data_IF_472448800248
#
_entry.id   IF_472448800248
#
_cell.length_a   1.000
_cell.length_b   1.000
_cell.length_c   1.000
_cell.angle_alpha   90.00
_cell.angle_beta   90.00
_cell.angle_gamma   90.00
#
_symmetry.space_group_name_H-M   'P 1'
#
loop_
_entity.id
_entity.type
_entity.pdbx_description
1 polymer ?
#
# COMPACT_ATOMS: atom_id res chain seq x y z
N UNK A 1 -26.95 27.49 17.55
CA UNK A 1 -25.92 27.61 16.99
C UNK A 1 -24.53 26.95 17.67
N UNK A 2 -24.10 25.59 17.30
CA UNK A 2 -22.87 25.08 17.62
C UNK A 2 -22.02 24.91 16.47
N UNK A 3 -20.85 25.42 16.82
CA UNK A 3 -19.82 25.37 16.31
C UNK A 3 -18.42 24.48 17.10
N UNK A 4 -17.70 23.54 16.40
CA UNK A 4 -16.70 22.61 17.03
C UNK A 4 -17.50 21.37 16.95
N UNK A 5 -17.42 20.71 15.75
CA UNK A 5 -16.73 19.56 16.03
C UNK A 5 -16.47 19.30 14.33
N UNK A 6 -15.17 19.89 14.32
CA UNK A 6 -14.43 19.95 13.18
C UNK A 6 -13.52 18.34 13.51
N UNK A 7 -14.11 17.94 12.49
CA UNK A 7 -13.34 16.27 12.77
C UNK A 7 -11.93 16.03 12.61
N UNK A 8 -11.28 15.98 13.53
CA UNK A 8 -9.70 15.42 13.37
C UNK A 8 -9.93 14.23 13.24
N UNK A 9 -9.23 13.98 12.34
CA UNK A 9 -9.10 12.46 12.33
C UNK A 9 -8.66 11.70 13.10
N UNK A 10 -9.70 10.79 13.51
CA UNK A 10 -9.74 10.17 14.63
C UNK A 10 -8.84 8.50 14.78
N UNK A 11 -7.56 8.48 15.67
CA UNK A 11 -7.25 7.77 15.54
C UNK A 11 -7.78 6.30 15.51
N UNK A 12 -8.86 6.39 16.25
CA UNK A 12 -9.82 4.93 16.20
C UNK A 12 -10.34 4.81 14.44
N UNK A 13 -10.21 6.07 13.41
CA UNK A 13 -10.40 5.40 12.31
C UNK A 13 -9.28 4.80 10.89
N UNK A 14 -7.62 5.52 11.62
CA UNK A 14 -6.60 4.98 11.31
C UNK A 14 -6.63 3.65 11.93
N UNK A 15 -6.80 3.19 12.85
CA UNK A 15 -6.06 1.75 13.29
C UNK A 15 -7.41 0.99 12.76
N UNK A 16 -8.82 1.15 12.32
CA UNK A 16 -9.87 0.33 11.39
C UNK A 16 -9.06 0.06 10.29
N UNK A 17 -8.68 1.04 9.21
CA UNK A 17 -8.32 0.80 8.23
C UNK A 17 -6.95 0.04 8.23
N UNK A 18 -6.05 0.50 9.11
CA UNK A 18 -4.93 -0.42 9.55
C UNK A 18 -5.36 -1.98 9.65
N UNK A 19 -6.01 -2.40 10.30
CA UNK A 19 -6.70 -3.69 10.27
C UNK A 19 -7.79 -3.98 9.25
N UNK A 20 -7.67 -3.47 8.08
CA UNK A 20 -9.03 -3.82 6.77
C UNK A 20 -7.49 -4.09 6.00
N UNK A 21 -6.10 -3.03 6.66
CA UNK A 21 -4.76 -3.24 5.59
C UNK A 21 -4.29 -4.62 5.74
N UNK A 22 -4.01 -4.76 6.32
CA UNK A 22 -3.24 -6.31 6.79
C UNK A 22 -4.33 -6.83 6.37
N UNK A 23 -5.39 -7.15 6.37
CA UNK A 23 -6.29 -8.32 5.70
C UNK A 23 -6.13 -8.47 3.98
N UNK A 24 -6.37 -7.38 3.67
CA UNK A 24 -6.15 -6.99 2.11
C UNK A 24 -4.75 -7.51 2.02
N UNK A 25 -3.53 -7.46 2.40
CA UNK A 25 -2.25 -7.45 1.91
C UNK A 25 -2.07 -8.98 2.60
N UNK A 26 -2.75 -9.70 3.25
CA UNK A 26 -2.96 -11.19 3.27
C UNK A 26 -3.72 -11.72 2.27
N UNK A 27 -4.79 -10.97 1.45
CA UNK A 27 -5.23 -11.46 0.41
C UNK A 27 -4.68 -11.66 -0.72
N UNK A 28 -3.81 -10.69 -0.50
CA UNK A 28 -2.44 -10.21 -1.87
C UNK A 28 -1.61 -11.59 -1.84
N UNK A 29 -0.71 -11.25 -0.95
CA UNK A 29 -0.07 -12.94 -0.45
C UNK A 29 -0.49 -14.34 -1.13
N UNK A 30 -2.14 -14.55 -0.23
CA UNK A 30 -2.49 -15.41 -1.00
C UNK A 30 -3.04 -15.73 -2.74
N UNK A 31 -3.16 -14.68 -3.34
CA UNK A 31 -3.37 -14.36 -4.48
C UNK A 31 -1.73 -14.99 -5.42
N UNK A 32 -0.76 -14.19 -4.35
CA UNK A 32 0.43 -14.48 -5.36
C UNK A 32 1.01 -16.17 -4.78
N UNK A 33 0.91 -16.72 -4.39
CA UNK A 33 0.79 -18.08 -4.03
C UNK A 33 -0.26 -18.84 -4.58
N UNK A 34 -1.04 -18.40 -5.24
CA UNK A 34 -2.42 -19.25 -6.02
C UNK A 34 -1.97 -19.24 -7.74
N UNK A 35 -0.98 -17.85 -7.26
CA UNK A 35 -0.19 -17.45 -9.06
C UNK A 35 1.18 -18.15 -9.08
N UNK A 36 1.79 -17.96 -7.96
CA UNK A 36 3.19 -18.81 -7.92
C UNK A 36 3.07 -20.56 -7.94
N UNK A 37 1.85 -21.35 -7.90
CA UNK A 37 1.32 -22.47 -8.22
C UNK A 37 0.87 -22.60 -9.42
N UNK A 38 0.25 -21.80 -9.92
CA UNK A 38 0.45 -21.50 -11.71
C UNK A 38 1.43 -22.20 -12.73
N UNK A 39 2.40 -21.01 -12.39
CA UNK A 39 3.56 -20.90 -12.87
C UNK A 39 4.60 -22.01 -12.38
N UNK A 40 4.46 -23.21 -11.58
CA UNK A 40 4.93 -24.11 -11.39
C UNK A 40 4.49 -25.25 -12.34
N UNK A 41 3.29 -25.56 -12.12
CA UNK A 41 2.33 -26.55 -12.80
C UNK A 41 2.40 -26.22 -13.89
N UNK A 42 2.17 -25.04 -14.56
CA UNK A 42 2.41 -25.00 -16.54
C UNK A 42 3.85 -25.04 -17.00
N UNK A 43 4.59 -24.02 -16.45
CA UNK A 43 6.00 -23.65 -16.99
C UNK A 43 7.05 -24.36 -16.45
N UNK A 44 7.33 -25.03 -15.27
CA UNK A 44 7.90 -25.90 -13.92
C UNK A 44 8.78 -24.52 -13.18
N UNK A 45 8.16 -23.07 -13.38
CA UNK A 45 8.85 -22.15 -12.79
C UNK A 45 8.26 -21.59 -11.80
N UNK A 46 9.28 -21.15 -10.93
CA UNK A 46 8.58 -21.11 -9.33
C UNK A 46 8.82 -19.13 -9.59
N UNK A 47 7.88 -18.49 -8.78
CA UNK A 47 7.92 -16.73 -8.53
C UNK A 47 8.80 -16.80 -7.40
N UNK A 48 10.12 -16.10 -7.54
CA UNK A 48 10.80 -15.90 -6.48
C UNK A 48 10.31 -14.82 -5.04
N UNK A 49 11.41 -14.64 -4.11
CA UNK A 49 10.52 -13.56 -3.15
C UNK A 49 10.90 -12.24 -3.59
N UNK A 50 11.64 -11.72 -4.45
CA UNK A 50 11.52 -10.42 -5.34
C UNK A 50 10.44 -10.04 -5.61
N UNK A 51 9.56 -11.29 -6.77
CA UNK A 51 8.47 -11.24 -7.54
C UNK A 51 7.39 -11.04 -6.54
N UNK A 52 7.34 -11.68 -5.21
CA UNK A 52 6.30 -11.60 -3.71
C UNK A 52 6.57 -10.01 -3.29
N UNK A 53 7.79 -9.94 -2.88
CA UNK A 53 7.56 -8.55 -2.17
C UNK A 53 7.16 -7.20 -3.56
N UNK A 54 7.64 -7.39 -4.50
CA UNK A 54 6.94 -6.10 -5.83
C UNK A 54 5.56 -6.32 -5.83
N UNK A 55 4.36 -7.56 -5.68
CA UNK A 55 3.29 -7.97 -6.10
C UNK A 55 2.31 -7.07 -5.52
N UNK A 56 3.18 -7.75 -4.04
CA UNK A 56 1.99 -7.46 -2.56
C UNK A 56 2.54 -5.97 -2.60
N UNK A 57 3.83 -5.18 -2.29
CA UNK A 57 3.77 -4.06 -2.12
C UNK A 57 3.27 -3.00 -3.24
N UNK A 58 3.00 -3.06 -4.60
CA UNK A 58 2.44 -2.46 -5.62
C UNK A 58 0.81 -2.28 -5.03
N UNK A 59 0.43 -3.48 -4.57
CA UNK A 59 -0.68 -3.39 -4.51
C UNK A 59 -1.32 -2.86 -3.13
N UNK A 60 -0.14 -2.78 -2.73
CA UNK A 60 -0.36 -2.33 -1.09
C UNK A 60 -0.34 -0.50 -1.05
N UNK A 61 0.86 -0.35 -1.90
CA UNK A 61 0.85 0.98 -2.62
C UNK A 61 -0.21 1.67 -3.33
N UNK A 62 -1.17 1.15 -3.91
CA UNK A 62 -2.46 1.28 -5.02
C UNK A 62 -3.01 1.21 -3.59
N UNK A 63 -3.71 0.61 -2.78
CA UNK A 63 -4.71 0.60 -2.15
C UNK A 63 -4.51 1.69 -1.08
N UNK A 64 -3.30 2.34 -0.58
CA UNK A 64 -2.76 3.97 0.33
C UNK A 64 -3.32 4.98 -0.55
N UNK A 65 -2.72 5.00 -1.89
CA UNK A 65 -3.20 6.38 -2.48
C UNK A 65 -4.71 6.01 -2.94
N UNK A 66 -5.38 5.15 -3.56
CA UNK A 66 -6.94 5.03 -3.05
C UNK A 66 -7.80 5.28 -2.05
N UNK A 67 -7.14 4.97 -0.55
CA UNK A 67 -7.86 5.40 0.33
C UNK A 67 -7.47 7.08 0.75
N UNK A 68 -6.06 6.94 0.49
CA UNK A 68 -5.79 8.79 0.93
C UNK A 68 -6.98 9.52 -0.16
N UNK A 69 -6.93 9.04 -1.20
CA UNK A 69 -7.49 10.20 -2.34
C UNK A 69 -9.04 9.84 -1.26
N UNK A 70 -9.82 8.80 -1.64
CA UNK A 70 -11.23 8.98 -1.07
C UNK A 70 -11.07 9.69 0.34
N UNK A 71 -10.40 9.33 1.54
CA UNK A 71 -10.47 10.18 2.69
C UNK A 71 -10.36 11.89 2.05
N UNK A 72 -9.83 12.35 1.06
CA UNK A 72 -8.99 13.27 1.06
C UNK A 72 -10.01 14.54 0.38
N UNK A 73 -11.08 13.51 -0.62
CA UNK A 73 -12.29 13.81 -1.20
C UNK A 73 -13.43 13.62 -0.05
N UNK A 74 -13.53 13.14 0.52
CA UNK A 74 -14.55 13.60 2.07
C UNK A 74 -14.23 14.63 2.56
N UNK A 75 -12.69 15.42 2.40
CA UNK A 75 -12.54 16.87 2.95
C UNK A 75 -12.62 18.28 1.73
N UNK A 76 -12.89 17.43 0.85
CA UNK A 76 -12.43 18.41 -0.31
C UNK A 76 -13.46 20.04 0.10
N UNK A 77 -13.31 21.01 -0.37
CA UNK A 77 -13.87 22.08 0.11
C UNK A 77 -15.52 22.39 -1.20
N UNK A 78 -15.93 23.23 -0.88
CA UNK A 78 -17.38 23.48 -2.16
C UNK A 78 -16.57 23.60 -3.42
N UNK A 79 -15.32 24.08 -3.44
CA UNK A 79 -15.15 24.34 -4.92
C UNK A 79 -13.99 23.12 -5.57
N UNK A 80 -14.52 21.48 -4.50
CA UNK A 80 -13.42 21.02 -5.32
C UNK A 80 -12.37 20.57 -5.64
N UNK A 81 -11.54 21.51 -4.90
CA UNK A 81 -10.14 21.53 -5.10
C UNK A 81 -9.92 20.87 -3.97
N UNK A 82 -9.10 19.51 -4.31
CA UNK A 82 -8.31 18.33 -3.14
C UNK A 82 -6.73 19.11 -2.75
N UNK A 83 -6.70 19.10 -1.47
CA UNK A 83 -5.15 19.29 -0.80
C UNK A 83 -5.31 18.26 0.08
N UNK A 84 -3.85 17.67 -0.31
CA UNK A 84 -3.33 16.30 0.70
C UNK A 84 -3.20 17.38 1.98
N UNK A 85 -3.85 17.48 3.00
CA UNK A 85 -3.74 18.17 4.79
C UNK A 85 -2.47 17.23 5.50
N UNK A 86 -2.49 17.87 6.40
CA UNK A 86 -1.49 17.10 7.76
C UNK A 86 -2.20 15.55 8.16
N UNK A 87 -3.51 15.24 7.96
CA UNK A 87 -4.09 13.90 8.39
C UNK A 87 -4.02 13.22 7.27
N UNK A 88 -4.08 13.45 5.98
CA UNK A 88 -3.49 12.78 5.04
C UNK A 88 -2.11 12.07 4.83
N UNK A 89 -1.09 12.85 5.51
CA UNK A 89 0.45 12.36 5.71
C UNK A 89 0.18 11.61 6.52
N UNK A 90 -0.20 12.22 7.59
CA UNK A 90 -0.26 10.79 8.92
C UNK A 90 -0.93 9.49 8.56
N UNK A 91 -1.89 9.31 7.79
CA UNK A 91 -2.63 8.12 7.33
C UNK A 91 -1.76 7.37 6.10
N UNK A 92 -0.80 8.03 5.41
CA UNK A 92 0.13 7.44 4.66
C UNK A 92 1.01 6.87 5.00
N UNK A 93 1.64 7.41 5.88
CA UNK A 93 3.15 7.30 6.93
C UNK A 93 2.26 5.69 7.97
N UNK A 94 1.20 5.91 8.45
CA UNK A 94 0.40 4.77 8.90
C UNK A 94 0.35 3.47 8.53
N UNK A 95 -0.34 3.65 7.25
CA UNK A 95 -0.14 2.41 6.12
C UNK A 95 1.12 1.95 5.80
N UNK A 96 1.98 3.14 5.29
CA UNK A 96 3.39 2.45 4.96
C UNK A 96 4.26 1.40 5.97
N UNK A 97 4.10 2.39 7.02
CA UNK A 97 4.87 1.55 7.88
C UNK A 97 3.80 0.44 8.71
N UNK A 98 2.63 0.22 8.50
CA UNK A 98 2.38 -1.04 8.58
C UNK A 98 2.30 -2.16 7.12
N UNK A 99 2.67 -1.33 6.16
CA UNK A 99 3.18 -2.31 5.16
C UNK A 99 4.25 -2.96 5.20
N UNK A 100 5.11 -1.90 5.84
CA UNK A 100 6.83 -3.01 6.17
C UNK A 100 6.68 -4.08 6.85
N UNK A 101 6.06 -3.55 8.15
CA UNK A 101 5.58 -4.58 9.28
C UNK A 101 5.36 -5.67 8.63
N UNK A 102 3.78 -6.06 7.86
CA UNK A 102 3.60 -7.07 7.53
C UNK A 102 4.75 -7.12 6.63
N UNK A 103 5.48 -6.52 5.51
CA UNK A 103 6.44 -7.43 4.82
C UNK A 103 7.34 -7.99 5.85
N UNK A 104 8.06 -7.77 6.19
CA UNK A 104 9.12 -8.25 7.80
C UNK A 104 8.63 -9.06 8.66
N UNK A 105 7.94 -8.80 8.96
CA UNK A 105 6.78 -10.03 9.86
C UNK A 105 6.22 -10.91 9.81
N UNK A 106 5.70 -10.92 8.56
CA UNK A 106 5.01 -12.14 7.63
C UNK A 106 5.60 -12.62 6.70
N UNK A 107 6.05 -11.72 5.65
CA UNK A 107 6.38 -12.34 4.36
C UNK A 107 7.88 -13.11 4.36
N UNK A 108 8.83 -12.31 4.81
CA UNK A 108 10.12 -12.52 5.07
C UNK A 108 10.45 -13.67 5.90
N UNK A 109 9.65 -14.10 6.91
CA UNK A 109 9.65 -15.33 7.83
C UNK A 109 9.36 -16.15 7.42
N UNK A 110 8.52 -16.09 6.13
CA UNK A 110 7.02 -17.90 6.39
C UNK A 110 7.42 -17.55 5.16
N UNK A 111 8.17 -17.13 4.53
CA UNK A 111 8.67 -17.55 2.91
C UNK A 111 9.11 -18.72 2.81
N UNK A 112 8.87 -19.64 1.75
CA UNK A 112 9.57 -20.90 1.20
C UNK A 112 11.61 -20.44 1.07
N UNK A 113 12.29 -20.48 1.45
CA UNK A 113 13.56 -20.41 1.30
C UNK A 113 13.81 -21.16 0.10
N UNK A 114 13.41 -21.78 -0.13
CA UNK A 114 13.94 -22.52 -1.60
C UNK A 114 13.81 -21.47 -2.87
N UNK A 115 13.04 -20.56 -2.28
CA UNK A 115 12.55 -18.90 -3.93
C UNK A 115 12.89 -17.84 -3.37
N UNK A 116 14.24 -17.86 -2.23
CA UNK A 116 14.23 -16.68 -2.14
C UNK A 116 15.60 -16.36 -2.84
N UNK A 117 15.83 -15.02 -3.66
CA UNK A 117 16.49 -14.65 -4.58
C UNK A 117 16.98 -13.75 -4.12
N UNK A 118 17.00 -12.77 -2.75
CA UNK A 118 17.74 -11.97 -2.62
C UNK A 118 19.17 -12.13 -1.67
N UNK A 119 20.16 -10.96 -1.64
CA UNK A 119 21.22 -11.23 -1.33
C UNK A 119 21.52 -11.22 0.67
N UNK A 120 20.42 -10.01 0.93
CA UNK A 120 20.22 -9.44 2.13
C UNK A 120 18.93 -8.94 2.38
N UNK A 121 18.72 -8.55 3.58
CA UNK A 121 17.73 -7.95 4.08
C UNK A 121 17.28 -6.53 3.42
N UNK A 122 18.53 -6.07 3.45
CA UNK A 122 18.53 -4.60 2.85
C UNK A 122 18.06 -4.49 1.49
N UNK A 123 18.26 -5.17 0.19
CA UNK A 123 17.92 -5.88 -0.83
C UNK A 123 16.44 -5.88 -0.55
N UNK A 124 15.35 -6.69 0.15
CA UNK A 124 14.08 -6.44 0.32
C UNK A 124 13.61 -5.30 0.55
N UNK A 125 14.11 -4.28 1.43
CA UNK A 125 14.02 -2.95 1.77
C UNK A 125 13.88 -2.08 0.62
N UNK A 126 14.95 -2.02 -0.16
CA UNK A 126 14.74 -1.37 -1.51
C UNK A 126 13.71 -1.58 -2.45
N UNK A 127 13.97 -3.02 -2.39
CA UNK A 127 12.60 -3.28 -3.62
C UNK A 127 11.07 -2.73 -3.15
N UNK A 128 10.82 -2.65 -1.81
CA UNK A 128 9.45 -2.48 -0.93
C UNK A 128 9.54 -0.96 -1.22
N UNK A 129 10.63 0.01 -0.92
CA UNK A 129 10.48 1.41 -1.10
C UNK A 129 10.09 1.92 -2.46
N UNK A 130 11.19 1.31 -3.42
CA UNK A 130 11.41 1.63 -4.72
C UNK A 130 9.71 1.58 -5.53
N UNK A 131 9.10 0.19 -5.28
CA UNK A 131 7.82 -0.41 -5.52
C UNK A 131 6.88 0.60 -5.02
N UNK A 132 6.67 0.73 -3.57
CA UNK A 132 6.26 1.51 -3.24
C UNK A 132 5.97 3.18 -3.43
N UNK A 133 7.22 3.75 -4.11
CA UNK A 133 7.14 4.98 -4.25
C UNK A 133 6.71 5.26 -5.63
N UNK A 134 6.52 4.08 -6.55
CA UNK A 134 6.31 4.20 -8.09
C UNK A 134 4.71 3.87 -8.49
N UNK A 135 4.57 2.92 -7.48
CA UNK A 135 2.69 2.31 -7.25
C UNK A 135 2.66 3.40 -6.99
N UNK A 136 2.44 4.37 -5.88
CA UNK A 136 1.52 5.07 -5.25
C UNK A 136 1.55 6.14 -6.18
N UNK A 137 2.80 6.52 -6.68
CA UNK A 137 2.64 7.99 -7.89
C UNK A 137 2.09 7.60 -8.98
N UNK A 138 1.98 6.47 -9.35
CA UNK A 138 1.26 6.54 -10.24
C UNK A 138 -0.09 6.08 -10.11
N UNK A 139 -0.47 5.60 -9.47
CA UNK A 139 -1.99 5.40 -8.52
C UNK A 139 -2.50 7.11 -8.07
N UNK A 140 -1.70 8.02 -8.08
CA UNK A 140 -1.96 9.52 -8.04
C UNK A 140 -2.33 10.14 -8.96
N UNK A 141 -1.55 9.89 -9.83
CA UNK A 141 -0.86 10.55 -11.33
C UNK A 141 -1.97 11.40 -11.74
N UNK A 142 -3.59 10.28 -12.06
CA UNK A 142 -4.72 10.87 -12.37
C UNK A 142 -5.15 11.90 -11.69
N UNK A 143 -4.99 12.66 -11.02
CA UNK A 143 -5.45 13.15 -9.64
C UNK A 143 -4.79 14.42 -9.98
N UNK A 144 -3.22 14.27 -10.30
CA UNK A 144 -2.51 15.76 -10.09
C UNK A 144 -2.24 16.38 -11.43
N UNK A 145 -2.90 15.85 -12.55
CA UNK A 145 -3.28 16.55 -13.77
C UNK A 145 -4.25 17.20 -14.12
N UNK A 146 -5.12 17.05 -13.44
CA UNK A 146 -6.53 18.12 -13.00
C UNK A 146 -6.10 19.39 -11.83
N UNK A 147 -5.21 19.44 -11.57
CA UNK A 147 -4.59 20.34 -10.73
C UNK A 147 -3.62 21.45 -11.39
N UNK A 148 -3.45 20.91 -12.86
CA UNK A 148 -2.46 22.05 -13.53
C UNK A 148 -3.06 22.61 -14.74
N UNK A 149 -4.65 22.21 -15.37
CA UNK A 149 -5.23 22.43 -16.74
C UNK A 149 -6.07 23.94 -16.26
N UNK A 150 -6.17 24.55 -15.03
CA UNK A 150 -6.44 25.61 -14.47
C UNK A 150 -5.87 27.10 -15.39
#
# INVERSE_FOLDING_TARGET
MNKNNKGGFNMYIIKNEIDRFQKYLEAEYQLFLNQSATYKEYLDFNLSLSNCLADVTKHGATYIAYRTLAIASENADDEGSFQLGEEASEFVVAMHNSLIDYMYDRLLTDFDMTYYDLENEEQAGEIIEEVFSMAFDAALMPYQQEANEE
#
